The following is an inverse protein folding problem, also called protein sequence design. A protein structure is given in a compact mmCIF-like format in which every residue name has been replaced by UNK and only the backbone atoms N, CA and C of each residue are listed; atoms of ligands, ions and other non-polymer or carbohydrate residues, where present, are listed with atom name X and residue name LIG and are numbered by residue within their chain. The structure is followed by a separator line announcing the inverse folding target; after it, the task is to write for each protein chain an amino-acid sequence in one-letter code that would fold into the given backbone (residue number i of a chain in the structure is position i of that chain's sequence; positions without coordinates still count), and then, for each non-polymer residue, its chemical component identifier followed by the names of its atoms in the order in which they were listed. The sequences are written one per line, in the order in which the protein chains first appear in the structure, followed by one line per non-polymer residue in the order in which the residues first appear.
data_IF_097065604159
#
_entry.id   IF_097065604159
#
_cell.length_a   1.000
_cell.length_b   1.000
_cell.length_c   1.000
_cell.angle_alpha   90.00
_cell.angle_beta   90.00
_cell.angle_gamma   90.00
#
_symmetry.space_group_name_H-M   'P 1'
#
loop_
_entity.id
_entity.type
_entity.pdbx_description
1 polymer ?
#
# COMPACT_ATOMS: atom_id res chain seq x y z
N UNK A 1 -8.31 9.29 18.80
CA UNK A 1 -9.27 8.20 19.51
C UNK A 1 -10.28 7.84 17.98
N UNK A 2 -9.74 8.26 16.85
CA UNK A 2 -10.53 8.12 15.45
C UNK A 2 -9.86 7.56 14.75
N UNK A 3 -8.17 6.72 14.64
CA UNK A 3 -7.22 6.02 13.77
C UNK A 3 -7.39 4.74 14.73
N UNK A 4 -7.55 4.84 16.17
CA UNK A 4 -7.78 3.15 16.28
C UNK A 4 -8.65 2.27 15.66
N UNK A 5 -9.98 3.05 15.56
CA UNK A 5 -11.00 2.62 14.57
C UNK A 5 -10.60 2.10 13.18
N UNK A 6 -9.83 2.52 12.62
CA UNK A 6 -9.46 1.90 11.23
C UNK A 6 -8.39 1.35 11.53
N UNK A 7 -7.91 0.84 12.41
CA UNK A 7 -6.92 -0.46 12.55
C UNK A 7 -7.16 -1.72 13.11
N UNK A 8 -8.21 -1.03 14.28
CA UNK A 8 -8.38 -1.87 15.80
C UNK A 8 -10.13 -2.95 15.69
N UNK A 9 -10.76 -2.58 14.62
CA UNK A 9 -12.35 -2.76 14.65
C UNK A 9 -12.15 -4.10 13.92
N UNK A 10 -12.14 -5.51 13.90
CA UNK A 10 -12.64 -6.30 12.58
C UNK A 10 -12.57 -5.99 11.65
N UNK A 11 -11.58 -5.26 10.53
CA UNK A 11 -11.58 -4.83 9.04
C UNK A 11 -10.89 -6.62 9.13
N UNK A 12 -11.01 -6.77 7.81
CA UNK A 12 -10.22 -8.05 6.79
C UNK A 12 -8.78 -8.20 6.89
N UNK A 13 -7.95 -8.51 7.98
CA UNK A 13 -6.62 -8.71 7.97
C UNK A 13 -5.55 -8.96 6.42
N UNK A 14 -4.60 -8.56 6.14
CA UNK A 14 -4.04 -8.82 5.19
C UNK A 14 -3.84 -10.45 4.78
N UNK A 15 -3.63 -11.23 5.70
CA UNK A 15 -4.07 -12.62 5.37
C UNK A 15 -5.55 -13.09 4.88
N UNK A 16 -6.36 -12.11 5.07
CA UNK A 16 -8.24 -12.49 4.86
C UNK A 16 -8.62 -11.50 3.48
N UNK A 17 -7.69 -10.52 3.38
CA UNK A 17 -7.75 -9.88 2.15
C UNK A 17 -6.94 -11.06 0.66
N UNK A 18 -5.95 -10.82 0.95
CA UNK A 18 -5.43 -12.01 -0.16
C UNK A 18 -6.18 -13.53 0.03
N UNK A 19 -6.42 -14.49 0.81
CA UNK A 19 -7.30 -15.01 0.93
C UNK A 19 -8.49 -15.29 0.50
N UNK A 20 -9.04 -13.62 0.41
CA UNK A 20 -10.36 -13.29 -0.11
C UNK A 20 -10.77 -13.33 -1.65
N UNK A 21 -9.50 -12.53 -1.75
CA UNK A 21 -8.86 -12.30 -3.52
C UNK A 21 -8.94 -13.34 -4.24
N UNK A 22 -8.34 -14.99 -3.70
CA UNK A 22 -7.52 -16.07 -3.69
C UNK A 22 -9.10 -16.97 -4.16
N UNK A 23 -10.28 -16.57 -2.86
CA UNK A 23 -11.51 -17.70 -3.05
C UNK A 23 -12.75 -16.74 -4.39
N UNK A 24 -12.46 -15.67 -4.69
CA UNK A 24 -13.12 -14.74 -5.75
C UNK A 24 -13.31 -15.77 -7.17
N UNK A 25 -11.80 -15.80 -7.13
CA UNK A 25 -11.30 -16.81 -8.34
C UNK A 25 -11.86 -18.72 -8.27
N UNK A 26 -11.96 -18.75 -6.87
CA UNK A 26 -12.71 -20.22 -6.77
C UNK A 26 -14.36 -20.54 -6.61
N UNK A 27 -14.98 -19.42 -6.54
CA UNK A 27 -16.48 -18.89 -6.71
C UNK A 27 -17.18 -19.42 -7.85
N UNK A 28 -16.52 -19.82 -9.30
CA UNK A 28 -17.13 -20.18 -10.45
C UNK A 28 -18.11 -21.66 -10.56
N UNK A 29 -17.74 -22.48 -9.10
CA UNK A 29 -18.34 -23.99 -9.48
C UNK A 29 -19.37 -24.28 -8.03
N UNK A 30 -21.02 -23.68 -8.05
CA UNK A 30 -22.03 -23.93 -7.48
C UNK A 30 -23.10 -23.54 -8.30
N UNK A 31 -23.60 -24.53 -8.51
CA UNK A 31 -24.90 -24.64 -9.45
C UNK A 31 -26.26 -24.16 -8.44
N UNK A 32 -27.28 -23.41 -9.59
CA UNK A 32 -28.47 -23.74 -9.25
C UNK A 32 -29.49 -22.99 -7.81
N UNK A 33 -29.36 -21.84 -8.08
CA UNK A 33 -31.30 -21.24 -7.32
C UNK A 33 -31.51 -20.48 -8.45
N UNK A 34 -32.57 -20.50 -9.47
CA UNK A 34 -32.91 -19.10 -10.32
C UNK A 34 -33.76 -18.30 -9.87
N UNK A 35 -32.71 -17.17 -9.22
CA UNK A 35 -33.22 -15.96 -9.19
C UNK A 35 -32.54 -15.06 -10.33
N UNK A 36 -33.33 -14.84 -11.06
CA UNK A 36 -32.87 -13.93 -12.66
C UNK A 36 -32.65 -12.78 -12.26
N UNK A 37 -31.50 -12.37 -11.09
CA UNK A 37 -31.06 -11.23 -11.70
C UNK A 37 -29.59 -11.70 -12.15
N UNK A 38 -30.16 -11.03 -13.43
CA UNK A 38 -28.35 -11.27 -14.13
C UNK A 38 -27.45 -10.07 -13.74
N UNK A 39 -26.78 -10.83 -12.73
CA UNK A 39 -25.43 -10.09 -12.06
C UNK A 39 -24.68 -10.37 -13.62
N UNK A 40 -24.31 -9.85 -14.46
CA UNK A 40 -23.02 -9.39 -15.09
C UNK A 40 -21.83 -9.64 -14.17
N UNK A 41 -21.80 -11.00 -13.68
CA UNK A 41 -20.10 -11.38 -13.06
C UNK A 41 -18.68 -10.51 -14.08
N UNK A 42 -18.71 -9.25 -13.94
CA UNK A 42 -17.53 -8.44 -14.48
C UNK A 42 -16.36 -9.35 -13.87
N UNK A 43 -15.88 -10.47 -15.13
CA UNK A 43 -14.45 -10.55 -14.41
C UNK A 43 -13.41 -10.17 -14.25
N UNK A 44 -12.72 -10.18 -13.05
CA UNK A 44 -11.78 -9.52 -12.84
C UNK A 44 -10.42 -10.00 -13.33
N UNK A 45 -9.89 -8.49 -13.96
CA UNK A 45 -8.68 -9.00 -15.10
C UNK A 45 -6.89 -8.65 -14.88
N UNK A 46 -7.52 -7.64 -13.84
CA UNK A 46 -6.56 -7.08 -13.30
C UNK A 46 -6.31 -6.78 -11.64
N UNK A 47 -5.41 -6.97 -10.53
CA UNK A 47 -5.47 -6.75 -9.51
C UNK A 47 -4.33 -5.66 -9.54
N UNK A 48 -4.43 -4.05 -8.68
CA UNK A 48 -3.23 -3.23 -7.79
C UNK A 48 -3.35 -3.61 -6.96
N UNK A 49 -1.79 -4.01 -6.40
CA UNK A 49 -1.23 -3.67 -5.18
C UNK A 49 -0.77 -2.51 -4.70
N UNK A 50 -1.04 -2.13 -3.41
CA UNK A 50 0.07 -1.18 -2.42
C UNK A 50 1.17 -1.87 -2.13
N UNK A 51 2.14 -1.15 -2.43
CA UNK A 51 3.53 -1.59 -1.82
C UNK A 51 3.68 -2.31 -1.00
N UNK A 52 2.88 -1.59 0.48
CA UNK A 52 3.16 -1.99 1.81
C UNK A 52 2.51 -3.69 1.91
N UNK A 53 1.48 -3.60 0.90
CA UNK A 53 0.77 -5.05 0.83
C UNK A 53 1.83 -6.13 0.31
N UNK A 54 2.62 -5.66 -0.03
CA UNK A 54 3.71 -6.90 -0.99
C UNK A 54 5.04 -6.78 0.09
N UNK A 55 5.27 -5.58 0.22
CA UNK A 55 6.79 -5.62 1.37
C UNK A 55 6.08 -5.09 2.75
N UNK A 56 7.22 -5.88 3.72
CA UNK A 56 7.21 -5.72 5.12
C UNK A 56 7.97 -4.82 5.64
N UNK A 57 7.22 -3.40 6.26
CA UNK A 57 8.22 -2.65 7.15
C UNK A 57 8.59 -2.82 8.06
N UNK A 58 8.63 -4.14 8.79
CA UNK A 58 9.11 -4.37 9.96
C UNK A 58 10.46 -4.20 10.42
N UNK A 59 11.20 -4.64 9.08
CA UNK A 59 13.11 -4.80 9.64
C UNK A 59 13.20 -2.98 9.90
N UNK A 60 11.93 -2.06 9.14
CA UNK A 60 12.66 -0.48 9.79
C UNK A 60 11.96 -0.42 10.76
N UNK A 61 10.93 -1.07 11.52
CA UNK A 61 10.96 -0.77 13.02
C UNK A 61 11.86 -1.51 14.17
N UNK A 62 12.29 -2.59 13.79
CA UNK A 62 13.27 -3.48 14.50
C UNK A 62 14.87 -2.49 14.20
N UNK A 63 15.49 -2.48 13.08
CA UNK A 63 16.40 -1.50 12.96
C UNK A 63 16.11 0.23 13.55
N UNK A 64 15.28 0.55 14.04
CA UNK A 64 14.89 1.97 14.93
C UNK A 64 15.09 1.40 16.48
N UNK A 65 14.60 0.27 16.71
CA UNK A 65 14.89 -0.53 18.20
C UNK A 65 16.23 -0.66 18.70
N UNK A 66 16.82 -1.22 17.77
CA UNK A 66 17.98 -1.44 17.25
C UNK A 66 19.48 -0.03 17.66
N UNK A 67 19.01 0.96 16.92
CA UNK A 67 19.54 2.13 16.78
C UNK A 67 19.00 2.91 18.43
N UNK A 68 17.79 2.84 18.68
CA UNK A 68 17.62 3.60 19.64
C UNK A 68 16.30 2.71 20.56
N UNK A 69 17.67 2.19 21.54
CA UNK A 69 17.16 0.77 22.66
C UNK A 69 15.87 1.23 23.46
N UNK A 70 14.66 0.15 23.55
CA UNK A 70 13.50 1.12 24.63
C UNK A 70 12.77 2.39 23.90
N UNK A 71 13.69 2.95 22.31
CA UNK A 71 12.26 4.38 21.80
C UNK A 71 12.13 3.79 20.63
N UNK A 72 12.45 2.68 20.12
CA UNK A 72 12.92 2.89 18.84
C UNK A 72 10.95 2.42 18.01
N UNK A 73 10.25 1.61 19.20
CA UNK A 73 8.76 1.40 18.75
C UNK A 73 8.32 2.70 18.81
N UNK A 74 8.58 3.71 19.97
CA UNK A 74 7.70 4.79 19.89
C UNK A 74 7.86 5.58 18.48
N UNK A 75 9.21 5.49 18.49
CA UNK A 75 9.80 6.23 17.29
C UNK A 75 8.87 5.76 15.58
N UNK A 76 8.96 4.25 15.78
CA UNK A 76 8.25 3.87 14.57
C UNK A 76 6.96 3.87 14.69
N UNK A 77 6.44 4.09 15.79
CA UNK A 77 4.70 4.52 15.75
C UNK A 77 4.46 5.60 15.38
N UNK A 78 5.44 6.85 15.60
CA UNK A 78 5.17 8.03 15.37
C UNK A 78 5.29 8.24 14.05
N UNK A 79 6.91 7.71 13.34
CA UNK A 79 7.28 8.20 12.40
C UNK A 79 6.59 7.54 10.71
N UNK A 80 5.73 6.17 11.51
CA UNK A 80 4.51 5.41 10.21
C UNK A 80 3.73 6.77 10.64
N UNK A 81 2.70 7.24 11.56
CA UNK A 81 1.55 7.70 11.67
C UNK A 81 1.59 9.43 11.14
N UNK A 82 3.14 10.09 11.09
CA UNK A 82 3.11 11.00 10.65
C UNK A 82 3.95 11.18 9.01
N UNK A 83 4.14 9.94 8.96
CA UNK A 83 4.08 9.79 6.77
C UNK A 83 2.89 9.54 6.38
N UNK A 84 1.86 8.75 6.69
CA UNK A 84 0.48 8.85 6.31
C UNK A 84 -0.02 10.38 6.49
N UNK A 85 -0.38 10.76 7.64
CA UNK A 85 -0.67 12.15 7.87
C UNK A 85 -0.09 13.63 6.82
N UNK A 86 1.04 13.22 6.83
CA UNK A 86 1.83 14.94 5.71
C UNK A 86 1.69 14.16 4.02
N UNK A 87 1.28 12.65 3.82
CA UNK A 87 0.70 12.58 2.46
C UNK A 87 -0.81 12.92 2.41
N UNK A 88 -1.66 12.84 3.25
CA UNK A 88 -3.13 13.55 3.34
C UNK A 88 -2.79 15.03 3.22
N UNK A 89 -2.08 16.12 4.35
CA UNK A 89 -2.14 17.24 4.58
C UNK A 89 -1.42 18.16 2.99
N UNK A 90 -0.09 17.52 2.27
CA UNK A 90 0.37 17.61 1.13
C UNK A 90 -1.19 17.71 -0.27
N UNK A 91 -2.04 16.53 -0.50
CA UNK A 91 -2.71 16.61 -1.15
C UNK A 91 -3.57 17.80 -0.77
N UNK A 92 -4.27 17.99 0.50
CA UNK A 92 -5.23 18.68 1.03
C UNK A 92 -4.48 20.37 0.53
N UNK A 93 -3.49 20.59 0.63
CA UNK A 93 -2.49 22.38 0.01
C UNK A 93 -2.07 21.86 -1.27
N UNK A 94 -2.33 21.29 -1.77
CA UNK A 94 -1.79 21.13 -2.95
C UNK A 94 -0.10 21.05 -2.85
N UNK A 95 0.50 21.24 -2.39
CA UNK A 95 1.87 21.64 -2.22
C UNK A 95 3.13 19.62 -2.33
N UNK A 96 2.86 19.43 -3.25
CA UNK A 96 3.20 17.93 -3.25
C UNK A 96 4.76 18.26 -3.12
N UNK A 97 5.35 16.93 -2.49
CA UNK A 97 6.55 16.63 -2.32
C UNK A 97 6.78 14.87 -2.44
N UNK A 98 7.65 14.33 -3.00
CA UNK A 98 7.75 12.98 -3.44
C UNK A 98 7.77 12.06 -1.99
N UNK A 99 7.28 10.89 -2.10
CA UNK A 99 7.30 10.17 -0.72
C UNK A 99 8.14 10.12 -0.17
N UNK A 100 9.68 9.81 -0.62
CA UNK A 100 11.04 10.29 0.21
C UNK A 100 11.06 11.23 1.15
N UNK A 101 10.78 11.95 0.32
CA UNK A 101 10.94 13.16 1.31
C UNK A 101 9.82 13.86 2.66
N UNK A 102 8.66 13.27 2.20
CA UNK A 102 7.68 13.04 2.57
C UNK A 102 7.94 12.05 4.41
N UNK A 103 8.40 10.81 3.83
CA UNK A 103 9.07 9.46 5.02
C UNK A 103 10.14 10.42 5.43
N UNK A 104 10.97 11.13 5.31
CA UNK A 104 12.55 11.77 5.70
C UNK A 104 11.53 12.88 7.36
N UNK A 105 10.74 13.89 6.39
CA UNK A 105 10.02 14.76 6.86
C UNK A 105 9.56 14.27 8.08
N UNK A 106 8.95 13.76 8.50
CA UNK A 106 8.22 12.40 9.34
C UNK A 106 9.05 11.81 9.92
N UNK A 107 10.04 11.24 9.57
CA UNK A 107 11.33 10.53 10.89
C UNK A 107 11.72 12.15 11.28
N UNK A 108 11.82 13.37 10.80
CA UNK A 108 12.25 14.20 11.66
C UNK A 108 11.54 15.13 12.68
N UNK A 109 10.44 14.87 12.64
CA UNK A 109 9.33 15.17 13.50
C UNK A 109 9.50 13.95 14.31
N UNK A 110 9.33 13.02 14.17
CA UNK A 110 9.13 11.70 14.97
C UNK A 110 9.96 11.32 16.26
N UNK A 111 11.62 11.88 15.80
CA UNK A 111 12.61 11.89 16.85
C UNK A 111 12.38 12.78 17.47
N UNK A 112 11.96 14.10 16.85
CA UNK A 112 11.70 15.41 18.38
C UNK A 112 10.56 14.62 19.32
N UNK A 113 9.56 14.28 18.68
CA UNK A 113 8.98 13.99 19.59
C UNK A 113 8.85 12.74 20.62
N UNK A 114 9.54 12.08 19.94
CA UNK A 114 9.84 10.77 20.54
C UNK A 114 11.67 11.02 21.87
N UNK A 115 11.91 12.29 21.86
CA UNK A 115 12.80 12.58 22.28
C UNK A 115 14.06 12.11 22.08
N UNK A 116 14.70 11.66 21.12
CA UNK A 116 15.84 10.75 20.43
C UNK A 116 16.72 12.00 19.69
N UNK A 117 17.66 11.50 19.89
CA UNK A 117 18.67 12.69 19.07
C UNK A 117 18.95 12.05 18.00
N UNK A 118 18.84 12.13 16.56
CA UNK A 118 18.70 11.78 15.62
C UNK A 118 20.25 12.30 14.95
N UNK A 119 20.96 11.84 14.58
CA UNK A 119 21.94 12.44 13.91
C UNK A 119 22.09 11.77 12.20
N UNK A 120 23.04 12.18 11.60
CA UNK A 120 22.56 12.26 9.71
C UNK A 120 23.24 10.54 9.79
N UNK A 121 23.92 10.02 10.13
CA UNK A 121 24.10 8.42 9.60
C UNK A 121 23.02 7.64 10.35
N UNK A 122 22.30 7.80 11.21
CA UNK A 122 20.89 6.97 11.79
C UNK A 122 20.11 7.34 11.05
N UNK A 123 20.30 8.54 10.43
CA UNK A 123 18.93 8.88 9.59
C UNK A 123 18.79 8.22 8.26
N UNK A 124 20.27 8.42 7.68
CA UNK A 124 20.44 7.74 6.20
C UNK A 124 20.44 6.41 6.36
N UNK A 125 20.48 5.73 7.69
CA UNK A 125 20.30 4.47 7.83
C UNK A 125 18.53 3.78 7.81
N UNK A 126 18.02 4.62 8.60
CA UNK A 126 16.81 4.31 8.50
C UNK A 126 16.07 4.45 7.41
N UNK A 127 16.42 5.78 6.56
CA UNK A 127 16.17 5.88 5.20
C UNK A 127 16.58 4.95 4.43
N UNK A 128 17.91 4.43 3.93
CA UNK A 128 18.14 3.17 3.20
C UNK A 128 17.13 1.80 3.94
N UNK A 129 16.71 1.48 4.92
CA UNK A 129 15.90 0.20 5.03
C UNK A 129 14.31 0.17 4.23
N UNK A 130 14.29 1.46 3.49
CA UNK A 130 13.30 1.65 2.94
C UNK A 130 13.21 1.00 1.75
N UNK A 131 14.61 0.96 1.23
CA UNK A 131 15.05 0.63 0.02
C UNK A 131 15.36 -0.72 0.15
N UNK A 132 15.17 -1.56 0.41
CA UNK A 132 15.46 -2.73 0.79
C UNK A 132 14.56 -3.79 1.81
N UNK A 133 13.29 -3.00 1.92
CA UNK A 133 12.11 -4.36 2.13
C UNK A 133 12.29 -5.62 1.58
N UNK A 134 11.70 -6.68 2.70
CA UNK A 134 11.65 -7.66 1.73
C UNK A 134 10.09 -8.12 1.63
N UNK A 135 9.54 -8.53 0.81
CA UNK A 135 8.67 -9.08 0.92
C UNK A 135 7.83 -10.18 1.74
N UNK A 136 6.41 -10.55 1.82
CA UNK A 136 6.02 -11.35 2.86
C UNK A 136 5.78 -12.27 2.75
N UNK A 137 6.00 -13.03 3.03
CA UNK A 137 6.14 -14.46 3.49
C UNK A 137 5.11 -15.39 2.45
N UNK A 138 3.97 -14.37 2.30
CA UNK A 138 3.16 -15.64 1.55
C UNK A 138 3.02 -14.98 0.32
N UNK A 139 3.97 -13.84 -0.47
CA UNK A 139 3.52 -13.04 -1.40
C UNK A 139 3.61 -13.94 -2.50
N UNK A 140 5.16 -14.75 -2.60
CA UNK A 140 5.64 -15.35 -3.74
C UNK A 140 4.39 -16.14 -4.53
N UNK A 141 3.60 -16.83 -3.37
CA UNK A 141 2.24 -18.20 -3.77
C UNK A 141 1.61 -17.07 -3.57
N UNK A 142 0.68 -16.59 -3.58
CA UNK A 142 -0.37 -15.58 -3.85
C UNK A 142 -0.06 -14.94 -5.54
N UNK A 143 1.23 -14.54 -5.76
CA UNK A 143 1.58 -13.72 -7.18
C UNK A 143 1.33 -15.12 -7.82
N UNK A 144 1.72 -16.13 -7.70
CA UNK A 144 2.04 -17.47 -9.07
C UNK A 144 0.23 -17.90 -8.75
N UNK A 145 -0.35 -17.81 -7.52
CA UNK A 145 -1.61 -18.37 -8.21
C UNK A 145 -2.51 -17.14 -9.02
N UNK A 146 -2.54 -15.77 -8.58
CA UNK A 146 -3.19 -15.32 -9.43
C UNK A 146 -2.73 -14.72 -10.98
N UNK A 147 -1.38 -15.14 -11.25
CA UNK A 147 -0.56 -15.28 -12.49
C UNK A 147 -1.39 -16.68 -12.96
N UNK A 148 -1.35 -17.88 -12.65
CA UNK A 148 -2.02 -19.15 -13.23
C UNK A 148 -3.82 -19.02 -13.44
N UNK A 149 -4.54 -18.11 -12.55
CA UNK A 149 -5.63 -17.49 -13.14
C UNK A 149 -5.67 -16.28 -14.49
N UNK A 150 -4.52 -16.22 -14.96
CA UNK A 150 -4.95 -15.07 -16.18
C UNK A 150 -4.67 -13.85 -15.93
N UNK A 151 -4.35 -13.15 -14.54
CA UNK A 151 -4.58 -11.84 -13.94
C UNK A 151 -3.58 -11.33 -14.31
N UNK A 152 -3.47 -9.74 -14.65
CA UNK A 152 -2.66 -9.16 -14.63
C UNK A 152 -2.69 -8.35 -13.31
N UNK A 153 -0.94 -8.27 -12.74
CA UNK A 153 -0.77 -7.57 -11.50
C UNK A 153 -0.04 -6.37 -12.03
N UNK A 154 -0.58 -4.97 -11.24
CA UNK A 154 0.41 -4.41 -11.00
C UNK A 154 0.69 -3.68 -9.53
N UNK A 155 1.43 -2.93 -9.54
CA UNK A 155 1.79 -2.04 -7.99
C UNK A 155 1.45 -0.80 -8.48
N UNK A 156 0.04 -0.21 -7.40
CA UNK A 156 -0.38 1.39 -7.54
C UNK A 156 0.19 1.59 -6.27
N UNK A 157 0.99 2.69 -5.80
CA UNK A 157 1.79 3.40 -4.53
C UNK A 157 2.59 4.32 -4.44
N UNK A 158 2.34 4.94 -3.48
CA UNK A 158 2.90 6.42 -3.50
C UNK A 158 4.51 6.32 -3.29
N UNK A 159 4.83 5.51 -3.26
CA UNK A 159 6.23 5.11 -3.46
C UNK A 159 7.42 6.28 -4.62
N UNK A 160 8.19 6.79 -4.08
CA UNK A 160 8.89 6.85 -5.33
C UNK A 160 9.52 5.94 -6.59
N UNK A 161 9.41 5.93 -7.74
CA UNK A 161 9.75 5.39 -8.74
C UNK A 161 11.48 4.31 -7.82
N UNK A 162 12.41 5.17 -7.89
CA UNK A 162 13.37 4.54 -7.06
C UNK A 162 13.15 3.89 -5.85
N UNK A 163 12.21 3.98 -4.75
CA UNK A 163 11.49 3.13 -3.70
C UNK A 163 11.33 1.98 -4.39
N UNK A 164 10.64 1.66 -5.18
CA UNK A 164 10.22 0.91 -5.90
C UNK A 164 10.84 0.02 -6.72
N UNK A 165 11.67 0.42 -7.44
CA UNK A 165 12.84 -0.36 -8.47
C UNK A 165 13.28 -1.00 -7.51
N UNK A 166 14.17 -0.70 -6.67
CA UNK A 166 14.74 -0.84 -5.33
C UNK A 166 14.41 -2.37 -4.39
N UNK A 167 13.05 -1.96 -4.01
CA UNK A 167 12.49 -3.45 -3.17
C UNK A 167 11.90 -4.59 -4.27
N UNK A 168 11.42 -4.17 -5.38
CA UNK A 168 11.13 -5.13 -6.50
C UNK A 168 12.88 -5.74 -6.79
N UNK A 169 13.78 -5.06 -7.07
CA UNK A 169 15.17 -5.66 -7.74
C UNK A 169 15.28 -6.31 -6.61
N UNK A 170 15.92 -6.08 -5.51
CA UNK A 170 15.89 -6.76 -4.13
C UNK A 170 14.99 -8.06 -4.18
N UNK A 171 14.19 -8.09 -4.91
CA UNK A 171 12.95 -9.38 -4.24
C UNK A 171 13.31 -10.24 -5.37
N UNK A 172 14.13 -10.19 -6.79
CA UNK A 172 13.28 -10.32 -7.65
C UNK A 172 12.00 -10.30 -8.46
N UNK A 173 11.31 -9.55 -7.93
CA UNK A 173 9.76 -9.49 -8.19
C UNK A 173 9.37 -8.40 -9.48
N UNK A 174 10.28 -7.98 -9.91
CA UNK A 174 10.58 -7.21 -11.07
C UNK A 174 9.57 -7.44 -12.33
N UNK A 175 9.38 -8.99 -12.61
CA UNK A 175 8.62 -9.30 -13.89
C UNK A 175 7.47 -9.72 -13.27
N UNK A 176 7.20 -9.85 -11.83
CA UNK A 176 5.96 -10.43 -11.39
C UNK A 176 4.63 -9.01 -11.55
N UNK A 177 5.44 -7.86 -11.72
CA UNK A 177 3.87 -6.92 -11.89
C UNK A 177 4.44 -5.87 -13.02
N UNK A 178 3.27 -6.09 -14.08
CA UNK A 178 3.03 -5.67 -15.59
C UNK A 178 3.21 -3.89 -15.52
N UNK A 179 2.83 -3.55 -14.39
CA UNK A 179 3.08 -2.39 -14.34
C UNK A 179 3.18 -1.88 -12.65
N UNK A 180 4.23 -0.59 -12.60
CA UNK A 180 4.85 0.04 -11.83
C UNK A 180 4.24 1.31 -11.76
N UNK A 181 3.61 1.05 -10.85
CA UNK A 181 2.84 2.93 -10.76
C UNK A 181 3.01 3.44 -9.67
N UNK A 182 3.84 4.51 -10.00
CA UNK A 182 4.31 5.67 -8.84
C UNK A 182 3.50 6.39 -8.96
N UNK A 183 2.30 6.92 -7.97
CA UNK A 183 1.60 8.09 -7.49
C UNK A 183 2.71 9.44 -8.39
N UNK A 184 4.32 9.32 -7.72
CA UNK A 184 4.81 10.22 -8.17
C UNK A 184 4.29 11.17 -9.55
N UNK A 185 4.31 10.31 -10.52
CA UNK A 185 4.21 10.82 -11.79
C UNK A 185 2.58 12.06 -11.84
N UNK A 186 2.09 11.56 -10.70
CA UNK A 186 0.45 12.64 -10.68
C UNK A 186 0.83 13.60 -9.36
N UNK A 187 1.72 13.91 -9.15
CA UNK A 187 2.18 14.37 -8.09
C UNK A 187 0.76 14.60 -6.78
N UNK A 188 0.62 13.22 -6.74
CA UNK A 188 -0.60 13.50 -5.89
C UNK A 188 -0.24 11.71 -5.25
N UNK A 189 -0.88 11.66 -4.07
CA UNK A 189 -1.01 10.65 -3.18
C UNK A 189 -2.58 10.31 -2.93
N UNK A 190 -2.58 8.46 -2.66
CA UNK A 190 -3.67 8.08 -2.67
C UNK A 190 -4.40 8.63 -0.90
N UNK A 191 -5.20 9.09 -1.30
CA UNK A 191 -6.91 8.45 -1.71
C UNK A 191 -7.35 9.70 -3.07
N UNK A 192 -5.93 10.53 -3.41
CA UNK A 192 -6.86 11.01 -4.18
C UNK A 192 -6.99 10.65 -5.92
N UNK A 193 -8.29 10.53 -6.55
CA UNK A 193 -8.47 10.11 -7.63
C UNK A 193 -7.83 9.69 -8.55
N UNK A 194 -6.70 11.07 -9.02
CA UNK A 194 -5.83 11.16 -10.03
C UNK A 194 -4.99 9.84 -9.95
N UNK A 195 -4.95 9.48 -8.59
CA UNK A 195 -3.86 8.49 -8.65
C UNK A 195 -4.44 7.56 -9.33
N UNK A 196 -5.99 6.98 -8.81
CA UNK A 196 -6.26 5.89 -9.32
C UNK A 196 -6.84 5.65 -10.68
N UNK A 197 -7.14 7.29 -11.31
CA UNK A 197 -7.35 7.14 -12.81
C UNK A 197 -6.09 6.93 -13.57
N UNK A 198 -4.86 7.07 -13.18
CA UNK A 198 -3.54 6.34 -13.61
C UNK A 198 -3.27 5.21 -13.80
N UNK A 199 -3.81 4.20 -13.06
CA UNK A 199 -3.88 2.47 -12.93
C UNK A 199 -4.94 2.15 -13.83
N UNK A 200 -6.16 3.18 -14.36
CA UNK A 200 -6.80 2.33 -15.33
C UNK A 200 -6.10 2.26 -16.82
N UNK A 201 -5.62 4.16 -17.10
CA UNK A 201 -5.21 3.77 -18.27
C UNK A 201 -4.59 2.41 -19.28
N UNK A 202 -3.55 1.80 -18.59
CA UNK A 202 -3.61 0.84 -18.89
C UNK A 202 -3.75 -0.31 -19.35
N UNK A 203 -4.63 -0.60 -18.11
CA UNK A 203 -5.70 -1.76 -18.59
C UNK A 203 -6.83 -1.22 -19.58
N UNK A 204 -6.41 -1.55 -20.55
CA UNK A 204 -7.92 -1.48 -21.78
C UNK A 204 -8.80 -1.76 -21.66
N UNK A 205 -9.22 -1.69 -20.22
CA UNK A 205 -10.53 -2.40 -20.24
C UNK A 205 -12.00 -1.58 -19.85
N UNK A 206 -12.31 -1.78 -20.84
CA UNK A 206 -14.08 -0.25 -21.17
C UNK A 206 -14.78 -0.21 -19.87
N UNK A 207 -14.40 0.11 -18.91
CA UNK A 207 -15.02 0.77 -17.73
C UNK A 207 -15.12 0.03 -16.52
N UNK A 208 -13.85 0.22 -15.81
CA UNK A 208 -13.74 -0.55 -14.63
C UNK A 208 -15.00 0.80 -13.50
N UNK A 209 -16.03 0.26 -13.14
CA UNK A 209 -16.67 0.84 -12.22
C UNK A 209 -15.99 1.04 -10.56
N UNK A 210 -15.41 2.04 -10.16
CA UNK A 210 -14.89 1.75 -9.28
C UNK A 210 -15.91 1.50 -8.18
N UNK A 211 -15.62 0.26 -7.06
CA UNK A 211 -16.42 -0.13 -6.03
C UNK A 211 -16.15 1.13 -4.61
N UNK A 212 -17.22 2.48 -5.35
CA UNK A 212 -16.59 3.99 -4.54
C UNK A 212 -17.40 3.38 -3.12
N UNK A 213 -16.93 3.01 -1.93
CA UNK A 213 -17.55 3.26 -0.88
C UNK A 213 -18.26 4.58 -1.00
N UNK A 214 -19.78 4.73 -0.92
CA UNK A 214 -20.71 5.48 -0.81
C UNK A 214 -21.45 4.73 1.06
N UNK A 215 -20.45 5.94 2.02
CA UNK A 215 -20.45 6.28 3.41
C UNK A 215 -22.26 6.73 2.94
N UNK A 216 -23.36 5.98 3.37
CA UNK A 216 -24.88 6.86 3.47
C UNK A 216 -24.85 7.10 4.82
N UNK A 217 -24.01 7.82 5.01
CA UNK A 217 -24.08 8.72 6.15
C UNK A 217 -25.28 9.86 6.25
N UNK A 218 -26.32 9.28 6.02
CA UNK A 218 -27.64 10.51 6.56
C UNK A 218 -27.44 11.30 7.80
N UNK A 219 -27.16 12.27 7.77
CA UNK A 219 -27.81 13.26 8.63
C UNK A 219 -29.22 13.64 8.44
N UNK A 220 -29.78 13.93 9.75
CA UNK A 220 -31.36 14.49 10.04
C UNK A 220 -31.22 15.77 9.46
#
# INVERSE_FOLDING_TARGET
MIIDRLFGGAGTNRRQFLGAAAAVVSATALDAVPFTAQVRSHEIKAVAFDAFAIFDPTSVFRLAEEIFPGRGVELSNQWRTRQFEYTWLRNSMRRYSNFWDVTRDALNYAAKQSGVKLNPEQSMRLMSAYLQLKPWPDVAAVIQILQKHGLQLALLTNWTPAMMEACLKGSGLEAAFRYQLSTDRVEAFKPDPVTYRMGWRPFTCRRMRSLSWHSEAGMP
#
